data_IF_505860568952
#
_entry.id   IF_505860568952
#
_cell.length_a   1.000
_cell.length_b   1.000
_cell.length_c   1.000
_cell.angle_alpha   90.00
_cell.angle_beta   90.00
_cell.angle_gamma   90.00
#
_symmetry.space_group_name_H-M   'P 1'
#
loop_
_entity.id
_entity.type
_entity.pdbx_description
1 polymer ?
#
# COMPACT_ATOMS: atom_id res chain seq x y z
N UNK A 1 36.73 5.58 6.27
CA UNK A 1 36.04 6.29 6.15
C UNK A 1 34.96 6.13 5.00
N UNK A 2 35.56 5.98 3.36
CA UNK A 2 35.13 6.13 2.52
C UNK A 2 34.42 4.64 2.21
N UNK A 3 35.22 3.07 2.76
CA UNK A 3 34.12 2.16 2.69
C UNK A 3 33.04 2.21 3.88
N UNK A 4 33.10 2.93 4.26
CA UNK A 4 31.96 2.32 5.37
C UNK A 4 30.85 3.06 4.83
N UNK A 5 31.14 4.33 4.13
CA UNK A 5 29.82 5.47 3.91
C UNK A 5 29.57 4.58 2.36
N UNK A 6 29.91 4.06 1.74
CA UNK A 6 29.91 3.41 0.76
C UNK A 6 28.77 1.83 0.79
N UNK A 7 29.34 1.66 2.18
CA UNK A 7 28.42 -0.34 2.34
C UNK A 7 27.25 0.55 2.99
N UNK A 8 27.17 1.71 4.14
CA UNK A 8 25.93 2.09 4.45
C UNK A 8 24.73 2.65 3.28
N UNK A 9 25.15 3.32 2.35
CA UNK A 9 24.33 3.53 1.15
C UNK A 9 23.65 1.80 0.31
N UNK A 10 24.74 0.96 -0.03
CA UNK A 10 24.23 -0.03 -0.29
C UNK A 10 23.09 -1.09 0.51
N UNK A 11 23.27 -0.84 1.73
CA UNK A 11 22.49 -1.35 3.01
C UNK A 11 21.23 -0.77 2.58
N UNK A 12 20.81 0.24 3.07
CA UNK A 12 20.20 1.49 2.74
C UNK A 12 19.51 1.24 1.62
N UNK A 13 19.87 0.95 0.34
CA UNK A 13 19.30 1.10 -1.15
C UNK A 13 18.36 -0.33 -1.14
N UNK A 14 18.98 -1.39 -0.73
CA UNK A 14 18.84 -2.70 -0.72
C UNK A 14 17.35 -2.78 0.59
N UNK A 15 17.63 -2.22 1.66
CA UNK A 15 16.37 -2.08 2.92
C UNK A 15 15.28 -1.13 1.82
N UNK A 16 15.34 -0.32 1.37
CA UNK A 16 14.49 0.75 0.35
C UNK A 16 13.60 -0.61 -0.54
N UNK A 17 14.74 -1.19 -1.43
CA UNK A 17 13.63 -2.12 -2.24
C UNK A 17 13.27 -2.93 -1.70
N UNK A 18 13.78 -3.95 -0.16
CA UNK A 18 13.02 -5.07 0.48
C UNK A 18 11.75 -4.45 0.47
N UNK A 19 11.50 -2.92 1.72
CA UNK A 19 9.98 -2.63 1.69
C UNK A 19 9.45 -2.58 0.51
N UNK A 20 9.61 -1.85 -0.65
CA UNK A 20 8.96 -1.58 -1.60
C UNK A 20 8.71 -3.51 -2.63
N UNK A 21 9.31 -4.34 -2.27
CA UNK A 21 8.66 -5.44 -2.37
C UNK A 21 7.93 -6.07 -1.39
N UNK A 22 8.19 -5.89 -0.21
CA UNK A 22 7.17 -6.67 0.87
C UNK A 22 6.31 -5.99 0.76
N UNK A 23 5.75 -4.44 0.41
CA UNK A 23 5.04 -3.99 -0.16
C UNK A 23 4.28 -4.50 -1.04
N UNK A 24 4.48 -4.74 -2.10
CA UNK A 24 3.93 -5.34 -3.45
C UNK A 24 3.17 -6.60 -2.94
N UNK A 25 4.34 -7.56 -2.59
CA UNK A 25 3.90 -9.04 -2.19
C UNK A 25 3.14 -9.00 -1.22
N UNK A 26 2.82 -8.08 -0.42
CA UNK A 26 1.71 -8.27 0.95
C UNK A 26 0.28 -8.12 0.39
N UNK A 27 0.06 -6.95 -0.36
CA UNK A 27 -1.16 -6.53 -1.07
C UNK A 27 -1.63 -8.03 -2.21
N UNK A 28 -0.63 -8.66 -2.94
CA UNK A 28 -0.80 -9.50 -4.40
C UNK A 28 -1.25 -10.80 -2.94
N UNK A 29 -0.37 -11.39 -2.05
CA UNK A 29 -0.65 -12.26 -1.51
C UNK A 29 -1.96 -12.60 -0.65
N UNK A 30 -2.54 -11.26 -0.30
CA UNK A 30 -3.30 -10.71 0.57
C UNK A 30 -4.90 -10.62 -0.29
N UNK A 31 -5.04 -10.40 -1.84
CA UNK A 31 -5.85 -10.57 -2.77
C UNK A 31 -6.00 -12.05 -3.28
N UNK A 32 -4.99 -12.55 -3.26
CA UNK A 32 -5.06 -13.85 -3.72
C UNK A 32 -5.47 -14.89 -3.03
N UNK A 33 -5.15 -14.61 -1.94
CA UNK A 33 -5.84 -15.34 -0.39
C UNK A 33 -7.16 -15.29 0.24
N UNK A 34 -7.48 -13.83 -0.46
CA UNK A 34 -8.69 -13.47 0.00
C UNK A 34 -9.50 -13.91 -0.86
N UNK A 35 -9.29 -13.82 -2.42
CA UNK A 35 -10.05 -14.48 -3.39
C UNK A 35 -10.69 -15.60 -3.28
N UNK A 36 -9.13 -16.18 -2.99
CA UNK A 36 -9.14 -18.13 -2.64
C UNK A 36 -10.20 -18.71 -1.51
N UNK A 37 -10.38 -17.48 -0.57
CA UNK A 37 -11.35 -18.04 0.92
C UNK A 37 -12.52 -17.48 -0.07
N UNK A 38 -13.00 -16.54 -0.95
CA UNK A 38 -14.27 -16.19 -1.05
C UNK A 38 -14.63 -17.72 -2.13
N UNK A 39 -13.87 -17.99 -3.08
CA UNK A 39 -13.93 -19.20 -3.61
C UNK A 39 -14.41 -20.25 -3.07
N UNK A 40 -13.91 -21.00 -1.92
CA UNK A 40 -14.41 -21.88 -1.26
C UNK A 40 -15.35 -22.04 -0.10
N UNK A 41 -15.55 -20.55 0.33
CA UNK A 41 -16.97 -20.82 1.06
C UNK A 41 -17.77 -19.88 -0.10
N UNK A 42 -18.12 -19.73 -1.15
CA UNK A 42 -19.19 -19.24 -1.79
C UNK A 42 -20.54 -20.06 -1.41
N UNK A 43 -20.27 -20.99 -1.17
CA UNK A 43 -21.48 -21.87 -1.04
C UNK A 43 -21.51 -22.04 0.80
N UNK A 44 -20.97 -20.98 1.76
CA UNK A 44 -20.87 -21.28 3.12
C UNK A 44 -22.02 -20.13 3.55
N UNK A 45 -21.95 -20.35 4.63
CA UNK A 45 -23.02 -19.15 5.94
C UNK A 45 -22.71 -17.83 5.31
N UNK A 46 -22.12 -16.64 4.03
CA UNK A 46 -22.20 -15.32 4.14
C UNK A 46 -23.03 -15.30 3.44
N UNK A 47 -23.72 -14.12 3.74
CA UNK A 47 -24.88 -13.91 3.29
C UNK A 47 -24.55 -12.51 1.77
N UNK A 48 -23.56 -11.89 2.04
CA UNK A 48 -23.06 -10.94 1.58
C UNK A 48 -23.33 -10.91 -0.04
N UNK A 49 -22.84 -12.13 -0.39
CA UNK A 49 -22.95 -12.90 -1.90
C UNK A 49 -23.49 -14.34 -1.79
N UNK A 50 -25.14 -14.02 -2.36
CA UNK A 50 -25.65 -15.40 -2.03
C UNK A 50 -25.88 -16.01 -3.22
N UNK A 51 -25.29 -17.48 -2.95
CA UNK A 51 -25.49 -18.48 -4.23
C UNK A 51 -26.50 -18.40 -5.27
N UNK A 52 -27.73 -17.45 -4.55
CA UNK A 52 -28.90 -17.75 -5.81
C UNK A 52 -29.36 -16.90 -6.65
N UNK A 53 -28.36 -15.52 -6.01
CA UNK A 53 -28.27 -14.28 -7.14
C UNK A 53 -27.15 -15.08 -8.03
N UNK A 54 -25.91 -14.42 -7.42
CA UNK A 54 -24.51 -14.72 -7.90
C UNK A 54 -24.43 -16.24 -8.49
N UNK A 55 -24.95 -16.28 -9.08
CA UNK A 55 -24.65 -17.99 -9.59
C UNK A 55 -24.28 -18.13 -10.89
N UNK A 56 -24.02 -17.79 -11.18
CA UNK A 56 -22.85 -17.79 -12.36
C UNK A 56 -21.45 -17.90 -12.41
N UNK A 57 -20.75 -18.33 -12.62
CA UNK A 57 -18.95 -17.84 -12.57
C UNK A 57 -18.72 -16.50 -12.84
N UNK A 58 -19.21 -16.08 -14.20
CA UNK A 58 -18.66 -14.71 -14.72
C UNK A 58 -19.08 -13.26 -14.34
N UNK A 59 -20.37 -13.40 -13.31
CA UNK A 59 -21.06 -12.69 -12.93
C UNK A 59 -20.12 -12.23 -11.59
N UNK A 60 -19.88 -13.26 -10.56
CA UNK A 60 -18.99 -13.62 -8.96
C UNK A 60 -17.58 -13.32 -9.58
N UNK A 61 -17.64 -13.40 -10.80
CA UNK A 61 -15.76 -12.88 -11.46
C UNK A 61 -15.84 -11.28 -11.14
N UNK A 62 -16.91 -11.12 -11.91
CA UNK A 62 -16.99 -9.59 -12.34
C UNK A 62 -17.32 -8.95 -11.08
N UNK A 63 -18.33 -9.16 -9.84
CA UNK A 63 -18.27 -8.53 -8.64
C UNK A 63 -17.48 -8.63 -7.69
N UNK A 64 -16.56 -9.61 -7.32
CA UNK A 64 -15.21 -9.90 -6.72
C UNK A 64 -14.18 -8.66 -7.44
N UNK A 65 -14.54 -8.81 -8.36
CA UNK A 65 -13.17 -7.88 -9.34
C UNK A 65 -12.99 -6.37 -8.86
N UNK A 66 -15.01 -6.05 -8.84
CA UNK A 66 -15.13 -4.91 -8.26
C UNK A 66 -14.99 -4.30 -6.99
N UNK A 67 -15.50 -5.44 -6.06
CA UNK A 67 -14.63 -5.72 -4.60
C UNK A 67 -13.74 -5.43 -4.69
N UNK A 68 -12.99 -6.30 -4.76
CA UNK A 68 -11.27 -6.00 -4.90
C UNK A 68 -10.83 -4.46 -5.26
N UNK A 69 -11.02 -3.77 -6.59
CA UNK A 69 -11.03 -2.82 -7.16
C UNK A 69 -11.18 -1.53 -5.86
N UNK A 70 -12.62 -1.93 -5.22
CA UNK A 70 -12.67 -0.90 -4.30
C UNK A 70 -12.11 -1.03 -3.17
N UNK A 71 -11.87 -2.21 -2.40
CA UNK A 71 -11.06 -2.18 -1.34
C UNK A 71 -9.63 -1.70 -1.61
N UNK A 72 -8.92 -2.12 -2.42
CA UNK A 72 -7.89 -1.45 -2.95
C UNK A 72 -7.66 -0.14 -2.91
N UNK A 73 -9.12 0.78 -3.51
CA UNK A 73 -8.87 2.17 -3.39
C UNK A 73 -8.77 2.50 -1.83
N UNK A 74 -9.86 1.82 -1.55
CA UNK A 74 -9.95 2.32 0.18
C UNK A 74 -8.77 1.82 1.28
N UNK A 75 -7.60 0.97 0.91
CA UNK A 75 -6.51 0.74 1.51
C UNK A 75 -5.56 2.12 1.43
N UNK A 76 -5.60 2.33 -0.09
CA UNK A 76 -4.67 2.90 -0.49
C UNK A 76 -4.97 4.93 0.22
N UNK A 77 -6.63 4.64 0.83
CA UNK A 77 -7.47 6.01 1.21
C UNK A 77 -6.86 6.11 2.73
N UNK A 78 -7.31 5.45 2.84
CA UNK A 78 -6.94 4.90 4.75
C UNK A 78 -5.00 4.84 4.91
N UNK A 79 -4.75 3.97 3.93
CA UNK A 79 -3.00 4.48 4.30
C UNK A 79 -2.77 5.94 3.70
N UNK A 80 -2.69 6.18 3.06
CA UNK A 80 -2.69 7.78 2.67
C UNK A 80 -2.61 8.76 4.00
N UNK A 81 -3.96 8.67 4.24
CA UNK A 81 -4.58 9.09 5.82
C UNK A 81 -3.21 8.49 6.93
N UNK A 82 -3.27 7.70 6.90
CA UNK A 82 -2.73 7.78 8.17
C UNK A 82 -0.77 7.84 7.99
N UNK A 83 -0.57 8.04 6.43
CA UNK A 83 0.78 8.73 7.05
C UNK A 83 0.96 10.36 6.80
N UNK A 84 -0.10 10.92 6.44
CA UNK A 84 -0.42 12.04 6.46
C UNK A 84 -0.26 12.68 7.82
N UNK A 85 -1.71 12.13 9.39
CA UNK A 85 -1.42 12.28 10.67
C UNK A 85 -0.23 12.35 11.11
N UNK A 86 0.49 10.92 10.85
CA UNK A 86 1.66 10.67 11.32
C UNK A 86 2.97 12.17 11.07
N UNK A 87 2.62 12.86 10.08
CA UNK A 87 3.58 13.70 9.63
C UNK A 87 3.36 14.67 10.44
N UNK A 88 2.26 15.58 10.35
CA UNK A 88 1.46 17.09 10.86
C UNK A 88 0.47 16.64 12.22
N UNK A 89 0.03 15.17 12.54
CA UNK A 89 -0.44 15.44 13.88
C UNK A 89 0.30 15.20 15.03
N UNK A 90 -0.55 15.14 15.75
CA UNK A 90 -0.14 15.11 17.23
C UNK A 90 0.78 14.07 17.81
N UNK A 91 0.57 12.51 17.20
CA UNK A 91 1.28 11.35 17.39
C UNK A 91 2.15 10.90 16.48
N UNK A 92 3.46 11.59 16.21
CA UNK A 92 4.00 10.99 15.35
C UNK A 92 4.83 9.34 15.03
N UNK A 93 5.91 9.13 13.78
CA UNK A 93 6.70 7.87 14.25
C UNK A 93 8.18 8.11 14.41
N UNK A 94 8.58 6.77 14.86
CA UNK A 94 10.40 6.94 15.08
C UNK A 94 11.37 6.67 13.74
N UNK A 95 10.61 6.48 12.69
CA UNK A 95 11.19 6.39 11.48
C UNK A 95 11.43 7.95 10.76
N UNK A 96 10.96 8.91 11.58
CA UNK A 96 11.37 10.37 11.31
C UNK A 96 11.90 10.95 12.38
N UNK A 97 11.69 10.75 13.72
CA UNK A 97 11.68 11.45 15.00
C UNK A 97 13.23 11.08 15.34
N UNK A 98 13.49 10.01 14.61
CA UNK A 98 14.83 9.37 15.08
C UNK A 98 16.07 10.36 14.22
N UNK A 99 15.90 10.83 13.26
CA UNK A 99 16.38 11.77 12.01
C UNK A 99 17.18 12.82 13.17
N UNK A 100 17.92 13.17 13.83
CA UNK A 100 18.46 14.39 14.33
C UNK A 100 18.87 15.20 13.71
N UNK A 101 18.99 15.45 12.43
CA UNK A 101 19.15 16.68 11.76
C UNK A 101 17.65 16.93 10.70
N UNK A 102 17.24 18.26 11.86
CA UNK A 102 15.86 18.63 11.52
C UNK A 102 15.57 18.86 10.21
N UNK A 103 16.44 19.33 9.44
CA UNK A 103 16.76 19.86 7.83
C UNK A 103 16.43 18.12 7.15
N UNK A 104 17.32 17.41 7.06
CA UNK A 104 16.88 16.29 6.58
C UNK A 104 15.77 15.40 6.91
N UNK A 105 15.51 15.47 8.12
CA UNK A 105 13.74 14.90 8.69
C UNK A 105 13.07 15.50 7.89
N UNK A 106 12.80 16.83 7.81
CA UNK A 106 12.23 18.09 7.05
C UNK A 106 11.47 17.40 5.66
N UNK A 107 12.88 17.11 4.86
CA UNK A 107 13.11 17.09 3.33
C UNK A 107 12.17 15.76 3.36
N UNK A 108 13.06 14.66 4.33
CA UNK A 108 12.02 13.12 3.98
C UNK A 108 10.58 13.23 4.18
N UNK A 109 9.84 14.16 5.85
CA UNK A 109 8.54 13.99 5.85
C UNK A 109 8.02 14.69 4.77
N UNK A 110 8.25 16.05 4.12
CA UNK A 110 7.74 16.45 2.67
C UNK A 110 7.53 15.51 1.96
N UNK A 111 8.33 14.74 1.63
CA UNK A 111 8.33 13.55 0.00
C UNK A 111 7.48 12.42 0.54
N UNK A 112 7.52 12.33 1.75
CA UNK A 112 6.63 11.20 2.27
C UNK A 112 4.72 12.04 2.29
N UNK A 113 4.99 13.24 2.49
CA UNK A 113 3.58 13.91 2.46
C UNK A 113 3.15 14.39 1.34
N UNK A 114 3.43 14.90 0.42
CA UNK A 114 3.39 14.86 -1.14
C UNK A 114 3.14 13.30 -2.00
N UNK A 115 4.18 12.41 -1.98
CA UNK A 115 3.33 11.33 -1.97
C UNK A 115 2.32 10.72 -1.49
N UNK A 116 1.55 10.73 -0.16
CA UNK A 116 0.16 10.63 0.75
C UNK A 116 -0.57 11.40 0.22
N UNK A 117 -0.43 12.68 -0.41
CA UNK A 117 -1.55 13.55 -0.81
C UNK A 117 -1.92 13.46 -1.96
N UNK A 118 -0.84 12.90 -2.95
CA UNK A 118 -1.52 11.96 -4.25
C UNK A 118 -1.81 11.07 -3.91
N UNK A 119 -1.70 10.12 -3.54
CA UNK A 119 -2.36 8.60 -3.09
C UNK A 119 -3.51 9.13 -2.64
N UNK A 120 -4.06 9.93 -1.60
CA UNK A 120 -5.14 10.28 -1.14
C UNK A 120 -6.11 10.82 -1.88
N UNK A 121 -5.95 11.48 -2.63
CA UNK A 121 -6.55 12.54 -4.13
C UNK A 121 -6.78 11.49 -5.42
N UNK A 122 -5.67 10.69 -5.55
CA UNK A 122 -6.04 10.02 -6.94
C UNK A 122 -5.58 8.55 -6.86
N UNK A 123 -5.91 8.02 -5.90
CA UNK A 123 -5.98 6.18 -5.63
C UNK A 123 -6.90 6.01 -6.70
N UNK A 124 -7.91 6.62 -7.05
CA UNK A 124 -8.69 5.53 -8.26
C UNK A 124 -8.23 5.32 -9.18
N UNK A 125 -7.53 6.44 -9.78
CA UNK A 125 -6.29 6.11 -10.86
C UNK A 125 -5.68 5.07 -10.81
N UNK A 126 -4.66 4.34 -9.89
CA UNK A 126 -4.55 3.19 -9.83
C UNK A 126 -5.45 2.24 -10.35
N UNK A 127 -4.25 0.96 -10.99
CA UNK A 127 -4.99 -0.32 -10.96
C UNK A 127 -4.87 -1.31 -10.77
N UNK A 128 -3.31 -1.03 -9.89
CA UNK A 128 -3.01 -2.48 -9.07
C UNK A 128 -1.62 -1.73 -7.95
N UNK A 129 -1.31 -2.47 -6.95
CA UNK A 129 0.02 -2.47 -6.27
C UNK A 129 1.07 -1.84 -7.05
N UNK A 130 1.62 -2.31 -7.88
CA UNK A 130 2.93 -2.48 -8.60
C UNK A 130 3.08 -1.10 -9.24
N UNK A 131 1.79 -0.42 -9.83
CA UNK A 131 1.89 1.13 -10.27
C UNK A 131 2.02 2.22 -8.88
N UNK A 132 1.45 1.65 -7.56
CA UNK A 132 1.90 2.93 -6.20
C UNK A 132 3.66 2.41 -5.84
N UNK A 133 3.88 1.41 -6.17
CA UNK A 133 5.41 1.22 -5.93
C UNK A 133 6.43 1.61 -6.67
N UNK A 134 5.80 1.68 -7.72
CA UNK A 134 6.75 1.99 -9.00
C UNK A 134 6.49 3.73 -8.77
N UNK A 135 5.35 4.07 -8.42
CA UNK A 135 5.40 5.75 -7.80
C UNK A 135 6.03 5.88 -6.95
N UNK A 136 6.11 5.41 -6.23
CA UNK A 136 6.99 5.52 -4.84
C UNK A 136 9.05 5.20 -5.35
N UNK A 137 8.88 4.52 -5.55
CA UNK A 137 10.43 4.57 -6.45
C UNK A 137 10.76 5.45 -7.35
N UNK A 138 10.21 6.78 -7.70
CA UNK A 138 10.45 7.78 -8.73
C UNK A 138 10.36 8.53 -7.78
N UNK A 139 9.61 8.61 -6.46
CA UNK A 139 9.60 9.96 -6.23
C UNK A 139 10.69 9.96 -4.66
N UNK A 140 11.79 8.99 -4.86
CA UNK A 140 12.98 8.81 -3.71
C UNK A 140 14.30 8.65 -4.55
#
# INVERSE_FOLDING_TARGET
MLMNCSMNVHIIQACKEWILQTTEETWTLFQQKFVSLWNEHKNGSGEAYLPAIYNNDVLLELVRRKFMKDLFHDTLGFGAAKMIRRIVGVAHVEDFESITDARKRADCERRALDFARMLLKERRKFEGISEVVSLARKLN
#
